data_IF_242223900695
#
_entry.id   IF_242223900695
#
_cell.length_a   1.000
_cell.length_b   1.000
_cell.length_c   1.000
_cell.angle_alpha   90.00
_cell.angle_beta   90.00
_cell.angle_gamma   90.00
#
_symmetry.space_group_name_H-M   'P 1'
#
loop_
_entity.id
_entity.type
_entity.pdbx_description
1 polymer ?
#
# COMPACT_ATOMS: atom_id res chain seq x y z
N UNK A 1 -22.98 4.43 18.63
CA UNK A 1 -23.35 4.62 17.74
C UNK A 1 -22.99 3.41 16.98
N UNK A 2 -23.99 2.97 15.38
CA UNK A 2 -23.58 2.18 14.86
C UNK A 2 -22.60 2.40 13.58
N UNK A 3 -21.66 2.06 13.73
CA UNK A 3 -20.52 2.26 12.45
C UNK A 3 -21.27 1.21 11.57
N UNK A 4 -21.46 1.77 10.24
CA UNK A 4 -22.08 1.18 8.97
C UNK A 4 -20.81 -0.54 8.85
N UNK A 5 -21.29 -0.83 7.70
CA UNK A 5 -20.24 -2.40 7.42
C UNK A 5 -19.30 -1.74 6.18
N UNK A 6 -19.98 -0.19 5.78
CA UNK A 6 -18.97 0.51 4.98
C UNK A 6 -17.68 1.40 5.31
N UNK A 7 -18.08 2.07 6.53
CA UNK A 7 -17.38 2.65 7.43
C UNK A 7 -16.16 1.52 8.23
N UNK A 8 -16.64 0.33 8.58
CA UNK A 8 -15.85 -0.72 9.12
C UNK A 8 -14.77 -0.47 7.79
N UNK A 9 -15.11 -0.74 6.55
CA UNK A 9 -14.06 -1.45 5.46
C UNK A 9 -13.63 -0.24 5.12
N UNK A 10 -14.03 1.18 5.17
CA UNK A 10 -13.25 2.11 4.99
C UNK A 10 -11.76 2.13 6.33
N UNK A 11 -12.28 2.52 7.53
CA UNK A 11 -11.53 2.20 8.99
C UNK A 11 -10.11 1.15 9.02
N UNK A 12 -10.78 -0.37 8.39
CA UNK A 12 -9.96 -1.17 7.82
C UNK A 12 -8.88 -1.14 7.07
N UNK A 13 -9.26 -0.41 5.88
CA UNK A 13 -8.00 0.22 4.54
C UNK A 13 -7.24 1.12 5.32
N UNK A 14 -7.52 2.21 5.71
CA UNK A 14 -7.00 3.13 6.22
C UNK A 14 -5.73 2.52 7.49
N UNK A 15 -6.15 1.50 8.01
CA UNK A 15 -5.34 1.17 9.23
C UNK A 15 -4.13 0.25 8.25
N UNK A 16 -4.55 -0.06 7.18
CA UNK A 16 -3.07 -0.79 6.83
C UNK A 16 -2.70 0.22 5.95
N UNK A 17 -3.10 1.21 5.22
CA UNK A 17 -1.81 3.01 4.96
C UNK A 17 -1.18 3.18 5.93
N UNK A 18 -1.70 3.19 7.17
CA UNK A 18 -0.85 3.77 8.43
C UNK A 18 0.31 2.46 8.85
N UNK A 19 0.00 1.10 8.74
CA UNK A 19 0.91 0.25 8.95
C UNK A 19 2.09 0.12 7.85
N UNK A 20 1.48 0.17 6.58
CA UNK A 20 2.65 0.62 5.53
C UNK A 20 3.45 1.62 5.78
N UNK A 21 2.92 2.86 6.04
CA UNK A 21 3.86 3.95 6.63
C UNK A 21 4.54 3.87 7.72
N UNK A 22 4.76 2.81 8.73
CA UNK A 22 5.04 2.61 9.85
C UNK A 22 6.49 1.80 9.37
N UNK A 23 5.68 0.75 8.59
CA UNK A 23 6.99 -0.28 8.35
C UNK A 23 8.09 0.45 7.01
N UNK A 24 7.70 1.45 6.06
CA UNK A 24 8.67 2.37 5.54
C UNK A 24 9.53 2.79 6.61
N UNK A 25 8.88 3.50 7.86
CA UNK A 25 9.85 4.24 8.55
C UNK A 25 10.87 3.11 9.24
N UNK A 26 10.30 2.15 9.85
CA UNK A 26 11.39 0.68 10.38
C UNK A 26 12.15 0.23 9.28
N UNK A 27 11.78 0.20 7.87
CA UNK A 27 12.73 -0.12 6.70
C UNK A 27 14.01 0.80 6.76
N UNK A 28 13.49 2.43 6.38
CA UNK A 28 14.53 3.29 6.11
C UNK A 28 15.64 3.20 7.86
N UNK A 29 15.11 3.56 8.72
CA UNK A 29 15.72 3.62 10.38
C UNK A 29 16.38 2.01 10.86
N UNK A 30 16.23 0.97 10.31
CA UNK A 30 16.62 -0.20 10.72
C UNK A 30 18.27 -0.17 11.00
N UNK A 31 18.56 -0.43 11.92
CA UNK A 31 19.48 -0.49 12.52
C UNK A 31 21.26 -1.26 11.78
N UNK A 32 20.56 -1.84 11.06
CA UNK A 32 21.79 -2.76 10.39
C UNK A 32 21.16 -3.62 8.53
N UNK A 33 21.89 -3.71 7.83
CA UNK A 33 21.57 -4.77 6.89
C UNK A 33 20.65 -5.82 6.79
N UNK A 34 20.41 -6.63 7.91
CA UNK A 34 19.98 -7.84 8.08
C UNK A 34 18.64 -7.40 8.78
N UNK A 35 18.40 -6.72 9.50
CA UNK A 35 17.35 -5.95 10.02
C UNK A 35 16.66 -5.09 8.64
N UNK A 36 16.89 -4.57 8.08
CA UNK A 36 16.59 -3.84 6.64
C UNK A 36 15.57 -5.09 6.39
N UNK A 37 16.23 -6.02 5.63
CA UNK A 37 15.86 -6.94 5.22
C UNK A 37 14.71 -7.47 5.90
N UNK A 38 15.01 -7.83 7.05
CA UNK A 38 13.77 -8.57 7.49
C UNK A 38 12.63 -7.90 7.37
N UNK A 39 12.79 -6.20 7.60
CA UNK A 39 11.78 -5.13 7.95
C UNK A 39 11.27 -4.84 6.07
N UNK A 40 11.75 -5.33 5.22
CA UNK A 40 11.53 -5.17 4.01
C UNK A 40 10.76 -5.82 3.56
N UNK A 41 10.87 -7.47 4.27
CA UNK A 41 9.98 -8.83 3.62
C UNK A 41 8.98 -8.22 4.08
N UNK A 42 8.77 -8.14 5.64
CA UNK A 42 7.41 -7.42 6.48
C UNK A 42 6.79 -6.37 5.92
N UNK A 43 7.48 -5.13 5.00
CA UNK A 43 6.91 -4.27 4.19
C UNK A 43 6.10 -4.73 2.69
N UNK A 44 6.76 -5.52 2.06
CA UNK A 44 6.12 -6.34 1.44
C UNK A 44 5.24 -7.46 1.61
N UNK A 45 4.77 -8.02 2.47
CA UNK A 45 4.07 -9.10 3.10
C UNK A 45 2.95 -7.89 3.05
N UNK A 46 2.95 -7.02 4.01
CA UNK A 46 1.79 -5.55 4.29
C UNK A 46 1.28 -5.23 3.34
N UNK A 47 2.27 -4.83 2.22
CA UNK A 47 1.36 -4.11 0.86
C UNK A 47 0.89 -5.25 -0.12
N UNK A 48 1.24 -6.28 -0.30
CA UNK A 48 0.87 -7.17 -0.93
C UNK A 48 -1.05 -7.69 -0.62
N UNK A 49 -0.93 -7.73 1.07
CA UNK A 49 -2.18 -7.99 1.47
C UNK A 49 -2.92 -6.37 1.52
N UNK A 50 -2.84 -5.39 1.12
CA UNK A 50 -3.37 -4.32 1.48
C UNK A 50 -3.80 -4.35 -0.20
N UNK A 51 -3.08 -4.53 -1.41
CA UNK A 51 -3.94 -5.07 -2.29
C UNK A 51 -5.00 -5.87 -2.25
N UNK A 52 -4.82 -7.39 -2.01
CA UNK A 52 -5.70 -7.80 -1.73
C UNK A 52 -7.00 -7.52 -0.76
N UNK A 53 -6.88 -6.52 0.45
CA UNK A 53 -7.86 -6.12 0.85
C UNK A 53 -8.58 -4.89 -0.07
N UNK A 54 -8.18 -4.50 -1.14
CA UNK A 54 -8.55 -3.67 -1.68
C UNK A 54 -9.66 -4.24 -3.01
N UNK A 55 -9.09 -5.52 -3.44
CA UNK A 55 -9.64 -6.39 -4.28
C UNK A 55 -10.71 -6.98 -3.73
N UNK A 56 -10.52 -7.33 -2.18
CA UNK A 56 -11.79 -8.53 -1.99
C UNK A 56 -13.14 -7.55 -1.20
N UNK A 57 -12.46 -6.29 -0.76
CA UNK A 57 -13.44 -5.50 -0.03
C UNK A 57 -14.14 -4.23 -0.40
N UNK A 58 -13.20 -3.55 -1.27
CA UNK A 58 -13.36 -2.30 -2.17
C UNK A 58 -13.50 -2.68 -3.73
N UNK A 59 -12.91 -3.14 -3.78
CA UNK A 59 -13.48 -3.17 -6.00
C UNK A 59 -14.91 -3.53 -5.79
N UNK A 60 -15.03 -4.81 -4.90
CA UNK A 60 -16.36 -5.58 -5.44
C UNK A 60 -17.79 -4.17 -4.71
N UNK A 61 -17.40 -3.31 -4.40
CA UNK A 61 -19.01 -2.43 -4.22
C UNK A 61 -18.82 -0.97 -5.03
N UNK A 62 -17.15 -0.93 -5.05
CA UNK A 62 -17.17 0.39 -6.60
C UNK A 62 -17.38 -0.17 -7.75
N UNK A 63 -17.69 0.09 -8.75
CA UNK A 63 -18.31 -0.46 -10.11
C UNK A 63 -16.92 -0.41 -11.07
N UNK A 64 -16.57 -1.38 -11.33
CA UNK A 64 -15.46 -1.51 -12.40
C UNK A 64 -15.63 -0.04 -13.59
N UNK A 65 -14.22 0.95 -13.32
CA UNK A 65 -14.33 1.74 -13.64
C UNK A 65 -12.73 1.87 -14.29
N UNK A 66 -12.69 3.18 -15.27
CA UNK A 66 -10.90 3.83 -15.42
C UNK A 66 -10.40 3.96 -13.88
N UNK A 67 -10.67 4.62 -12.94
CA UNK A 67 -10.19 5.08 -11.86
C UNK A 67 -9.79 3.73 -11.46
N UNK A 68 -10.73 2.38 -10.89
CA UNK A 68 -10.47 1.58 -10.51
C UNK A 68 -9.20 0.61 -11.31
N UNK A 69 -8.84 0.62 -12.86
CA UNK A 69 -8.05 0.63 -13.47
C UNK A 69 -6.75 0.65 -13.16
N UNK A 70 -6.80 2.24 -13.00
CA UNK A 70 -5.44 3.14 -13.16
C UNK A 70 -5.35 2.74 -11.52
N UNK A 71 -5.71 2.80 -10.53
CA UNK A 71 -5.47 2.36 -9.14
C UNK A 71 -4.46 0.90 -8.88
N UNK A 72 -4.89 -0.17 -10.05
CA UNK A 72 -4.55 -0.99 -9.86
C UNK A 72 -3.39 -1.32 -11.04
N UNK A 73 -3.24 -0.69 -11.74
CA UNK A 73 -1.94 -0.02 -12.48
C UNK A 73 -0.97 0.12 -11.81
N UNK A 74 -1.02 1.17 -10.80
CA UNK A 74 -0.11 1.72 -10.12
C UNK A 74 0.43 0.50 -9.18
N UNK A 75 -0.71 -0.10 -8.78
CA UNK A 75 -0.31 -1.19 -7.93
C UNK A 75 0.78 -2.06 -8.23
N UNK A 76 0.28 -3.10 -9.41
CA UNK A 76 1.18 -4.23 -10.19
C UNK A 76 2.27 -3.40 -10.58
N UNK A 77 2.82 -1.94 -11.05
CA UNK A 77 4.08 -1.29 -10.97
C UNK A 77 4.81 -1.26 -9.53
N UNK A 78 4.08 -1.36 -8.30
CA UNK A 78 4.69 -1.59 -7.13
C UNK A 78 5.19 -2.60 -6.61
N UNK A 79 4.33 -3.84 -7.24
CA UNK A 79 5.38 -5.59 -7.17
C UNK A 79 6.41 -5.31 -8.09
N UNK A 80 6.45 -4.88 -9.08
CA UNK A 80 7.57 -5.23 -10.17
C UNK A 80 8.50 -4.32 -9.25
N UNK A 81 8.42 -3.28 -8.53
CA UNK A 81 9.69 -2.44 -7.95
C UNK A 81 10.14 -3.07 -6.52
N UNK A 82 9.03 -4.02 -5.85
CA UNK A 82 9.49 -4.25 -4.99
C UNK A 82 10.15 -5.74 -5.00
N UNK A 83 9.85 -6.43 -6.19
CA UNK A 83 10.80 -7.53 -6.94
C UNK A 83 11.95 -7.58 -7.43
N UNK A 84 12.18 -5.69 -8.00
CA UNK A 84 13.52 -5.28 -8.37
C UNK A 84 14.41 -5.05 -7.30
N UNK A 85 13.45 -4.36 -6.15
CA UNK A 85 14.34 -4.12 -4.88
C UNK A 85 14.98 -5.38 -4.18
N UNK A 86 14.27 -6.20 -4.29
CA UNK A 86 14.58 -7.52 -3.69
C UNK A 86 16.17 -7.90 -3.77
N UNK A 87 16.55 -7.71 -5.00
CA UNK A 87 17.62 -7.91 -5.40
C UNK A 87 18.53 -7.03 -5.40
N UNK A 88 18.83 -6.41 -4.87
CA UNK A 88 19.41 -4.75 -4.50
C UNK A 88 20.15 -5.58 -3.20
N UNK A 89 21.44 -5.13 -2.71
CA UNK A 89 22.04 -4.95 -1.40
C UNK A 89 21.36 -4.07 -0.50
N UNK A 90 20.57 -4.70 0.80
CA UNK A 90 20.20 -3.47 1.94
C UNK A 90 20.94 -2.71 2.15
N UNK A 91 22.14 -2.77 2.44
CA UNK A 91 23.17 -1.97 2.52
C UNK A 91 23.40 -0.43 1.66
N UNK A 92 22.84 -0.68 0.53
CA UNK A 92 23.68 -0.38 -0.51
C UNK A 92 22.77 1.82 -0.59
N UNK A 93 23.37 2.48 -1.23
CA UNK A 93 22.23 3.69 -1.07
C UNK A 93 21.33 3.51 -2.40
N UNK A 94 21.57 2.72 -3.20
CA UNK A 94 20.44 2.18 -4.41
C UNK A 94 19.70 1.85 -4.07
N UNK A 95 19.61 0.85 -3.00
CA UNK A 95 18.28 0.31 -2.01
C UNK A 95 17.44 1.28 -1.65
N UNK A 96 18.19 2.40 -0.38
CA UNK A 96 17.32 2.88 0.23
C UNK A 96 16.80 4.46 -0.75
N UNK A 97 17.18 5.19 -1.78
CA UNK A 97 16.75 5.36 -2.76
C UNK A 97 15.72 5.45 -3.31
N UNK A 98 15.38 3.16 -3.88
CA UNK A 98 14.56 3.03 -4.36
C UNK A 98 13.47 2.71 -2.97
N UNK A 99 13.81 2.62 -2.12
CA UNK A 99 12.56 2.55 -0.91
C UNK A 99 11.99 3.63 -0.52
N UNK A 100 12.90 5.04 -0.46
CA UNK A 100 12.52 6.56 -0.36
C UNK A 100 11.47 6.62 -1.51
N UNK A 101 11.66 6.22 -2.78
CA UNK A 101 10.51 6.74 -4.20
C UNK A 101 9.54 5.71 -3.95
N UNK A 102 9.40 4.32 -3.70
CA UNK A 102 8.48 3.49 -3.27
C UNK A 102 7.69 3.92 -2.24
N UNK A 103 8.09 4.84 -0.86
CA UNK A 103 7.43 5.44 0.21
C UNK A 103 6.72 6.29 -0.76
N UNK A 104 7.05 7.45 -1.52
CA UNK A 104 6.50 8.07 -2.02
C UNK A 104 5.32 7.87 -3.11
N UNK A 105 5.57 7.00 -3.75
CA UNK A 105 4.86 6.61 -4.71
C UNK A 105 3.38 5.39 -4.37
N UNK A 106 4.06 4.69 -2.78
CA UNK A 106 2.53 4.20 -1.90
C UNK A 106 1.59 5.05 -1.24
N UNK A 107 2.39 6.24 -1.06
CA UNK A 107 1.57 7.32 -0.22
C UNK A 107 0.87 8.03 -1.23
N UNK A 108 1.05 8.65 -2.29
CA UNK A 108 0.39 9.22 -3.31
C UNK A 108 -0.84 8.22 -3.76
N UNK A 109 -0.66 6.75 -4.17
CA UNK A 109 -1.52 6.05 -4.46
C UNK A 109 -2.25 5.77 -3.23
N UNK A 110 -1.81 5.73 -1.83
CA UNK A 110 -2.67 5.58 -0.77
C UNK A 110 -3.75 6.54 -0.66
N UNK A 111 -3.66 8.42 -1.42
CA UNK A 111 -4.30 9.36 -0.98
C UNK A 111 -5.21 9.18 -2.10
N UNK A 112 -4.87 9.00 -3.29
CA UNK A 112 -5.38 8.42 -4.62
C UNK A 112 -6.64 7.82 -4.31
N UNK A 113 -6.77 6.42 -3.57
CA UNK A 113 -7.52 5.27 -3.47
C UNK A 113 -8.73 6.11 -2.00
N UNK A 114 -8.18 6.91 -1.65
CA UNK A 114 -8.95 7.75 0.00
C UNK A 114 -10.07 8.81 -0.80
N UNK A 115 -9.39 9.21 -2.12
CA UNK A 115 -10.23 10.40 -2.50
C UNK A 115 -10.89 9.85 -3.82
N UNK A 116 -10.26 8.84 -4.55
CA UNK A 116 -11.18 8.58 -5.77
C UNK A 116 -11.91 7.27 -5.38
N UNK A 117 -12.15 5.62 -4.43
CA UNK A 117 -12.26 5.05 -4.13
C UNK A 117 -13.55 5.38 -3.18
N UNK A 118 -12.70 5.74 -2.15
CA UNK A 118 -14.17 5.76 -1.00
C UNK A 118 -15.06 6.53 -1.09
N UNK A 119 -15.52 7.42 -1.57
CA UNK A 119 -16.46 8.25 -1.65
C UNK A 119 -17.72 7.35 -2.47
N UNK A 120 -17.00 6.36 -3.41
CA UNK A 120 -17.82 5.46 -4.42
C UNK A 120 -18.46 4.21 -3.16
N UNK A 121 -18.04 4.14 -1.77
CA UNK A 121 -18.49 3.42 -1.05
C UNK A 121 -19.48 3.94 -0.60
N UNK A 122 -19.36 5.50 -0.32
CA UNK A 122 -20.89 5.78 0.06
C UNK A 122 -22.10 6.35 -0.38
N UNK A 123 -21.60 6.71 -1.36
CA UNK A 123 -22.49 7.43 -2.66
C UNK A 123 -24.10 5.93 -2.97
N UNK A 124 -24.24 4.82 -2.11
CA UNK A 124 -24.76 3.91 -2.81
C UNK A 124 -25.56 4.18 -1.78
N UNK A 125 -26.52 4.95 -1.39
CA UNK A 125 -27.89 5.57 -0.75
C UNK A 125 -29.05 5.45 -2.14
#
# INVERSE_FOLDING_TARGET
MSTTATDDVIDYVKARHLMARELFRKTLHAADAAARRQRFAELRAALTAQEVSGELLVHPRVRRGLVVESLRGETDDTKERLDRMARLDPASAEFETALTDLQQATEDHTQRVEAEEFPLLTDRR
#
